data_IF_260170760783
#
_entry.id   IF_260170760783
#
_cell.length_a   1.000
_cell.length_b   1.000
_cell.length_c   1.000
_cell.angle_alpha   90.00
_cell.angle_beta   90.00
_cell.angle_gamma   90.00
#
_symmetry.space_group_name_H-M   'P 1'
#
loop_
_entity.id
_entity.type
_entity.pdbx_description
1 polymer ?
#
# COMPACT_ATOMS: atom_id res chain seq x y z
N UNK A 1 -6.22 -8.32 -6.40
CA UNK A 1 -7.66 -8.62 -6.19
C UNK A 1 -8.60 -7.83 -7.61
N UNK A 2 -9.33 -8.16 -8.24
CA UNK A 2 -10.35 -7.15 -8.78
C UNK A 2 -11.38 -6.34 -8.61
N UNK A 3 -11.17 -4.82 -8.68
CA UNK A 3 -12.07 -4.16 -8.38
C UNK A 3 -13.24 -3.87 -9.89
N UNK A 4 -14.49 -3.90 -9.47
CA UNK A 4 -14.94 -3.27 -10.87
C UNK A 4 -15.32 -1.56 -10.33
N UNK A 5 -15.25 -0.28 -11.46
CA UNK A 5 -15.66 0.82 -11.09
C UNK A 5 -15.84 1.38 -12.60
N UNK A 6 -16.14 2.70 -12.63
CA UNK A 6 -16.82 3.64 -13.34
C UNK A 6 -16.01 5.21 -13.62
N UNK A 7 -15.41 5.15 -15.13
CA UNK A 7 -14.59 5.64 -15.70
C UNK A 7 -15.53 7.16 -15.19
N UNK A 8 -15.20 8.32 -14.50
CA UNK A 8 -15.99 9.55 -14.09
C UNK A 8 -15.19 10.73 -14.70
N UNK A 9 -13.71 10.80 -15.58
CA UNK A 9 -12.99 11.97 -15.88
C UNK A 9 -11.85 10.92 -16.07
N UNK A 10 -11.17 12.34 -17.38
CA UNK A 10 -9.80 11.89 -17.57
C UNK A 10 -8.93 13.12 -17.61
N UNK A 11 -8.25 12.88 -16.64
CA UNK A 11 -7.11 14.08 -16.41
C UNK A 11 -5.32 13.42 -17.09
N UNK A 12 -5.55 14.25 -18.54
CA UNK A 12 -4.35 13.91 -18.62
C UNK A 12 -4.04 12.13 -19.39
N UNK A 13 -3.02 11.47 -19.20
CA UNK A 13 -2.68 9.69 -19.03
C UNK A 13 -3.27 9.02 -18.24
N UNK A 14 -4.30 10.07 -16.92
CA UNK A 14 -4.41 9.38 -16.05
C UNK A 14 -6.51 9.16 -16.02
N UNK A 15 -7.04 8.39 -15.55
CA UNK A 15 -8.62 8.52 -15.43
C UNK A 15 -8.82 8.10 -13.90
N UNK A 16 -9.78 9.17 -13.39
CA UNK A 16 -10.40 9.26 -12.40
C UNK A 16 -11.60 7.87 -12.18
N UNK A 17 -11.32 7.00 -11.34
CA UNK A 17 -12.57 6.27 -11.89
C UNK A 17 -12.73 6.19 -10.06
N UNK A 18 -14.10 5.45 -10.28
CA UNK A 18 -14.97 5.52 -8.99
C UNK A 18 -15.31 4.19 -9.04
N UNK A 19 -14.75 3.56 -7.72
CA UNK A 19 -14.89 2.33 -6.85
C UNK A 19 -15.69 2.62 -6.00
N UNK A 20 -16.53 1.38 -6.18
CA UNK A 20 -17.37 0.91 -4.89
C UNK A 20 -16.33 0.43 -4.26
N UNK A 21 -16.26 0.87 -2.85
CA UNK A 21 -15.37 -0.16 -1.84
C UNK A 21 -16.38 -1.37 -1.51
N UNK A 22 -15.79 -2.29 -1.49
CA UNK A 22 -16.38 -3.72 -0.96
C UNK A 22 -16.30 -3.30 0.21
N UNK A 23 -17.20 -3.40 1.47
CA UNK A 23 -16.99 -2.71 2.52
C UNK A 23 -16.31 -4.51 2.98
N UNK A 24 -15.95 -4.46 3.79
CA UNK A 24 -15.07 -6.25 5.00
C UNK A 24 -16.78 -6.11 5.64
N UNK A 25 -17.03 -5.47 6.39
CA UNK A 25 -18.69 -5.77 6.91
C UNK A 25 -19.64 -6.72 6.14
N UNK A 26 -19.53 -8.01 6.35
CA UNK A 26 -20.37 -8.75 5.69
C UNK A 26 -21.85 -8.71 5.84
N UNK A 27 -22.91 -8.74 5.47
CA UNK A 27 -24.30 -9.00 5.17
C UNK A 27 -24.81 -9.30 6.56
N UNK A 28 -24.68 -8.82 7.69
CA UNK A 28 -25.49 -8.18 9.05
C UNK A 28 -25.42 -6.83 9.12
N UNK A 29 -25.95 -5.77 8.50
CA UNK A 29 -25.76 -4.32 8.34
C UNK A 29 -27.43 -4.12 9.30
N UNK A 30 -27.93 -5.31 9.39
CA UNK A 30 -29.32 -4.30 10.43
C UNK A 30 -29.04 -3.70 11.75
N UNK A 31 -28.05 -4.36 12.05
CA UNK A 31 -27.61 -3.29 13.53
C UNK A 31 -26.32 -2.55 13.64
N UNK A 32 -26.27 -1.80 12.19
CA UNK A 32 -24.84 -0.06 12.51
C UNK A 32 -25.99 0.65 12.02
N UNK A 33 -26.11 1.63 12.94
CA UNK A 33 -27.29 3.02 13.31
C UNK A 33 -26.62 3.76 12.45
N UNK A 34 -25.18 3.54 12.13
CA UNK A 34 -24.25 4.53 10.76
C UNK A 34 -24.92 3.95 9.70
N UNK A 35 -25.65 4.92 8.84
CA UNK A 35 -25.78 4.37 7.38
C UNK A 35 -25.12 3.85 7.05
N UNK A 36 -24.97 2.41 6.99
CA UNK A 36 -23.76 1.81 5.08
C UNK A 36 -24.30 2.44 3.85
N UNK A 37 -24.09 3.98 3.55
CA UNK A 37 -23.41 4.40 2.14
C UNK A 37 -22.27 3.77 1.85
N UNK A 38 -22.29 3.11 0.85
CA UNK A 38 -21.16 2.84 0.11
C UNK A 38 -20.09 3.85 0.00
N UNK A 39 -19.11 3.97 0.36
CA UNK A 39 -18.19 4.83 0.60
C UNK A 39 -18.10 5.02 -0.93
N UNK A 40 -17.57 5.62 -1.97
CA UNK A 40 -17.66 5.67 -3.09
C UNK A 40 -16.08 6.13 -2.99
N UNK A 41 -14.85 5.48 -3.21
CA UNK A 41 -13.57 6.11 -3.20
C UNK A 41 -13.05 6.32 -4.69
N UNK A 42 -12.79 7.52 -5.19
CA UNK A 42 -12.25 8.25 -6.65
C UNK A 42 -10.76 7.21 -6.49
N UNK A 43 -10.22 6.61 -7.29
CA UNK A 43 -9.13 6.26 -7.79
C UNK A 43 -8.39 6.92 -8.82
N UNK A 44 -7.14 6.91 -8.91
CA UNK A 44 -6.76 7.77 -10.10
C UNK A 44 -5.80 6.29 -10.44
N UNK A 45 -5.83 6.28 -11.80
CA UNK A 45 -5.61 4.84 -12.55
C UNK A 45 -4.74 5.27 -13.78
N UNK A 46 -3.77 4.88 -14.02
CA UNK A 46 -3.53 4.80 -15.70
C UNK A 46 -4.10 4.53 -16.56
N UNK A 47 -4.47 5.28 -17.55
CA UNK A 47 -5.23 5.03 -18.42
C UNK A 47 -4.64 4.20 -20.27
N UNK A 48 -4.09 3.06 -19.54
CA UNK A 48 -3.75 2.41 -20.44
C UNK A 48 -4.50 1.96 -21.37
N UNK A 49 -6.24 1.09 -21.17
CA UNK A 49 -7.04 0.71 -22.21
C UNK A 49 -7.74 1.93 -23.12
N UNK A 50 -7.08 2.96 -23.22
CA UNK A 50 -7.98 4.30 -23.61
C UNK A 50 -9.46 4.54 -23.12
N UNK A 51 -9.59 4.04 -21.97
CA UNK A 51 -11.02 4.37 -21.33
C UNK A 51 -11.76 5.36 -21.53
N UNK A 52 -13.33 5.58 -21.55
CA UNK A 52 -13.84 7.23 -21.80
C UNK A 52 -14.25 6.83 -20.53
N UNK A 53 -15.28 8.57 -20.07
CA UNK A 53 -15.89 8.61 -19.09
C UNK A 53 -17.36 7.86 -19.36
N UNK A 54 -17.91 7.38 -18.69
CA UNK A 54 -18.68 6.24 -18.51
C UNK A 54 -18.46 4.87 -18.44
N UNK A 55 -17.59 4.65 -19.13
CA UNK A 55 -16.77 3.06 -19.12
C UNK A 55 -16.66 2.29 -18.00
N UNK A 56 -17.02 1.01 -18.24
CA UNK A 56 -16.88 0.26 -17.01
C UNK A 56 -15.68 -0.49 -17.24
N UNK A 57 -15.23 -0.27 -16.29
CA UNK A 57 -13.93 -0.62 -15.99
C UNK A 57 -13.30 -1.64 -15.05
N UNK A 58 -12.49 -2.53 -15.16
CA UNK A 58 -12.02 -3.69 -13.97
C UNK A 58 -10.23 -3.08 -13.95
N UNK A 59 -10.15 -2.79 -12.58
CA UNK A 59 -9.27 -2.37 -12.02
C UNK A 59 -8.30 -3.79 -11.11
N UNK A 60 -6.99 -3.84 -11.58
CA UNK A 60 -6.28 -4.87 -10.76
C UNK A 60 -5.54 -4.14 -9.63
N UNK A 61 -5.64 -4.36 -8.83
CA UNK A 61 -4.44 -3.94 -7.43
C UNK A 61 -3.08 -4.68 -7.77
N UNK A 62 -2.54 -4.24 -8.17
CA UNK A 62 -1.54 -5.51 -7.68
C UNK A 62 -0.84 -5.54 -6.45
N UNK A 63 -1.54 -6.50 -5.59
CA UNK A 63 -0.66 -6.87 -4.28
C UNK A 63 0.56 -6.92 -4.30
N UNK A 64 1.77 -7.47 -4.94
CA UNK A 64 3.11 -7.19 -5.10
C UNK A 64 3.75 -6.29 -4.49
N UNK A 65 3.09 -5.25 -4.69
CA UNK A 65 4.34 -3.90 -3.92
C UNK A 65 3.66 -3.96 -2.40
N UNK A 66 2.78 -4.09 -2.04
CA UNK A 66 2.19 -4.45 -0.65
C UNK A 66 3.08 -5.46 0.52
N UNK A 67 3.08 -6.41 -0.65
CA UNK A 67 3.85 -7.76 -0.12
C UNK A 67 5.14 -7.46 -0.18
N UNK A 68 6.08 -7.16 -1.06
CA UNK A 68 7.46 -6.31 -1.00
C UNK A 68 7.41 -5.34 -0.26
N UNK A 69 7.28 -4.62 0.11
CA UNK A 69 7.10 -3.33 1.15
C UNK A 69 7.00 -4.09 2.52
N UNK A 70 5.82 -5.28 3.09
CA UNK A 70 5.95 -5.74 4.12
C UNK A 70 7.10 -6.60 4.47
N UNK A 71 7.52 -6.81 3.48
CA UNK A 71 8.63 -7.79 3.16
C UNK A 71 10.59 -7.16 3.51
N UNK A 72 10.54 -5.81 3.08
CA UNK A 72 11.52 -5.01 3.54
C UNK A 72 11.53 -4.40 5.10
N UNK A 73 9.92 -4.24 5.45
CA UNK A 73 9.68 -3.66 6.57
C UNK A 73 10.37 -4.61 7.96
N UNK A 74 9.88 -6.06 7.21
CA UNK A 74 10.64 -7.04 8.50
C UNK A 74 12.22 -7.44 8.38
N UNK A 75 12.07 -7.50 6.72
CA UNK A 75 13.67 -7.87 6.65
C UNK A 75 15.13 -7.02 6.61
N UNK A 76 14.86 -6.16 6.77
CA UNK A 76 16.03 -4.56 6.78
C UNK A 76 16.11 -4.01 8.44
N UNK A 77 15.14 -3.87 8.82
CA UNK A 77 15.51 -3.64 10.52
C UNK A 77 16.04 -4.69 11.41
N UNK A 78 15.83 -5.81 10.83
CA UNK A 78 16.29 -7.18 11.66
C UNK A 78 17.77 -7.25 11.30
N UNK A 79 18.01 -7.11 10.11
CA UNK A 79 19.60 -7.32 9.45
C UNK A 79 20.09 -6.39 10.00
N UNK A 80 19.88 -5.03 9.64
CA UNK A 80 20.64 -3.78 10.92
C UNK A 80 20.92 -4.42 12.58
N UNK A 81 19.71 -4.87 13.08
CA UNK A 81 20.02 -5.18 14.39
C UNK A 81 20.91 -6.20 15.21
N UNK A 82 21.55 -7.26 13.58
CA UNK A 82 22.07 -8.53 13.36
C UNK A 82 23.83 -7.76 13.33
N UNK A 83 23.76 -7.16 12.34
CA UNK A 83 25.05 -6.38 12.07
C UNK A 83 25.50 -5.51 12.61
N UNK A 84 24.81 -4.77 13.58
CA UNK A 84 24.40 -3.53 14.62
C UNK A 84 25.17 -4.22 16.07
N UNK A 85 24.75 -5.78 16.32
CA UNK A 85 25.48 -6.47 17.30
C UNK A 85 26.74 -7.12 17.49
N UNK A 86 26.79 -8.04 15.76
CA UNK A 86 27.79 -8.71 15.53
C UNK A 86 28.85 -7.63 15.00
N UNK A 87 29.09 -6.31 14.40
CA UNK A 87 30.03 -5.15 14.84
C UNK A 87 30.20 -4.94 16.44
N UNK A 88 29.12 -4.67 16.98
CA UNK A 88 29.88 -3.82 18.46
C UNK A 88 30.13 -4.68 19.24
N UNK A 89 30.21 -6.61 19.31
CA UNK A 89 30.30 -7.18 19.67
C UNK A 89 31.99 -7.68 19.69
N UNK A 90 32.41 -7.59 18.42
CA UNK A 90 33.49 -7.44 17.90
C UNK A 90 34.91 -6.46 18.12
N UNK A 91 33.92 -5.38 17.83
CA UNK A 91 34.80 -3.82 18.75
C UNK A 91 35.02 -4.42 19.98
N UNK A 92 34.19 -3.99 20.95
CA UNK A 92 33.91 -3.31 22.41
C UNK A 92 34.21 -4.75 23.14
N UNK A 93 34.28 -6.24 22.84
CA UNK A 93 34.14 -7.11 23.54
C UNK A 93 33.14 -7.38 24.94
N UNK A 94 31.98 -6.35 25.11
CA UNK A 94 31.16 -6.38 25.80
C UNK A 94 29.71 -6.61 25.22
N UNK A 95 29.16 -7.17 26.25
CA UNK A 95 27.74 -7.73 25.54
C UNK A 95 26.68 -6.78 26.00
N UNK A 96 26.79 -5.77 27.23
CA UNK A 96 26.14 -4.95 27.13
C UNK A 96 26.14 -3.31 26.10
N UNK A 97 27.61 -3.35 25.64
CA UNK A 97 27.61 -2.48 24.29
C UNK A 97 26.97 -2.74 23.43
N UNK A 98 27.17 -4.02 22.97
CA UNK A 98 26.44 -5.14 21.80
C UNK A 98 25.15 -4.76 21.66
N UNK A 99 24.40 -5.09 23.17
CA UNK A 99 22.63 -4.73 23.05
C UNK A 99 22.69 -3.50 22.93
N UNK A 100 22.79 -2.51 22.86
CA UNK A 100 22.68 -1.00 23.37
C UNK A 100 22.93 -0.75 21.87
N UNK A 101 24.14 -1.03 21.38
CA UNK A 101 24.63 -0.54 19.66
C UNK A 101 23.38 -1.11 18.81
N UNK A 102 22.82 -2.30 18.99
CA UNK A 102 21.99 -3.21 18.74
C UNK A 102 20.62 -2.94 18.26
N UNK A 103 20.01 -2.42 19.60
CA UNK A 103 18.68 -1.76 19.77
C UNK A 103 18.86 -0.27 19.43
N UNK A 104 19.90 0.28 19.01
CA UNK A 104 19.90 2.16 18.39
C UNK A 104 20.13 1.56 17.33
N UNK A 105 20.66 0.96 16.57
CA UNK A 105 20.48 0.33 15.07
C UNK A 105 19.49 0.31 14.79
N UNK A 106 18.41 -0.66 15.00
CA UNK A 106 17.16 -1.08 15.33
C UNK A 106 16.18 0.07 14.59
N UNK A 107 16.25 0.76 16.16
CA UNK A 107 15.61 2.12 16.08
C UNK A 107 15.78 3.19 14.71
N UNK A 108 17.40 3.29 14.96
CA UNK A 108 17.94 4.44 13.42
C UNK A 108 17.07 3.93 12.25
N UNK A 109 17.42 2.42 12.23
CA UNK A 109 16.38 1.95 10.32
C UNK A 109 15.22 2.12 10.09
N UNK A 110 14.39 1.90 11.48
CA UNK A 110 12.76 2.30 12.02
C UNK A 110 12.79 4.28 11.43
N UNK A 111 13.30 4.56 12.17
CA UNK A 111 13.07 5.89 11.92
C UNK A 111 13.62 6.70 10.48
N UNK A 112 14.73 5.87 9.73
CA UNK A 112 14.72 6.17 8.63
C UNK A 112 13.60 5.46 7.47
N UNK A 113 13.20 4.48 7.78
CA UNK A 113 12.14 4.32 7.18
C UNK A 113 10.64 5.19 7.37
N UNK A 114 10.66 5.51 8.26
CA UNK A 114 9.11 6.41 8.71
C UNK A 114 9.36 7.35 8.07
N UNK A 115 10.59 8.23 7.80
CA UNK A 115 11.27 10.01 7.44
C UNK A 115 11.20 9.56 5.68
N UNK A 116 11.02 8.16 5.55
CA UNK A 116 11.28 7.94 3.81
C UNK A 116 9.48 7.66 3.18
N UNK A 117 9.06 7.06 4.38
CA UNK A 117 7.77 6.60 3.89
C UNK A 117 6.65 7.69 3.85
N UNK A 118 7.25 9.05 4.92
CA UNK A 118 6.35 10.63 4.75
C UNK A 118 6.70 10.89 3.33
N UNK A 119 7.68 10.54 3.00
CA UNK A 119 8.15 11.25 1.39
C UNK A 119 7.90 10.43 0.45
N UNK A 120 7.09 9.39 0.50
CA UNK A 120 6.90 8.34 -0.26
C UNK A 120 5.40 8.55 -0.35
N UNK A 121 4.46 9.03 -1.31
CA UNK A 121 3.07 9.65 -1.14
C UNK A 121 2.17 8.11 -1.29
N UNK A 122 1.04 8.34 -0.52
CA UNK A 122 0.40 6.98 -0.19
C UNK A 122 0.62 6.19 -2.08
N UNK A 123 1.13 5.00 -2.14
CA UNK A 123 0.95 4.19 -2.87
C UNK A 123 -0.38 4.13 -3.60
N UNK A 124 -1.05 4.71 -4.14
CA UNK A 124 -2.30 4.30 -5.09
C UNK A 124 -2.30 3.18 -5.66
N UNK A 125 -2.54 1.90 -4.65
CA UNK A 125 -2.61 0.48 -5.20
C UNK A 125 -3.16 0.03 -6.49
N UNK A 126 -3.79 1.17 -6.94
CA UNK A 126 -5.11 1.10 -8.25
C UNK A 126 -4.03 1.03 -9.26
N UNK A 127 -3.44 -0.07 -9.82
CA UNK A 127 -2.31 0.71 -10.87
C UNK A 127 -2.40 0.41 -12.53
N UNK A 128 -3.74 -0.18 -12.54
CA UNK A 128 -4.05 -0.34 -14.37
C UNK A 128 -5.63 -0.56 -14.32
N UNK A 129 -6.05 0.16 -15.61
CA UNK A 129 -7.22 -0.46 -16.10
C UNK A 129 -6.46 -1.21 -17.27
N UNK A 130 -7.38 -2.31 -17.14
CA UNK A 130 -6.98 -3.71 -17.91
C UNK A 130 -7.68 -4.21 -18.72
N UNK A 131 -9.49 -4.04 -18.43
CA UNK A 131 -10.07 -4.50 -19.45
C UNK A 131 -11.38 -3.47 -19.38
N UNK A 132 -12.35 -3.03 -20.48
CA UNK A 132 -13.73 -2.39 -20.48
C UNK A 132 -14.50 -3.02 -20.35
N UNK A 133 -15.27 -3.67 -19.45
CA UNK A 133 -16.31 -4.87 -19.44
C UNK A 133 -17.51 -3.96 -20.27
N UNK A 134 -17.26 -3.68 -21.42
CA UNK A 134 -18.55 -3.66 -22.53
C UNK A 134 -19.51 -4.40 -21.61
N UNK A 135 -21.09 -3.39 -21.29
CA UNK A 135 -22.09 -4.54 -21.29
C UNK A 135 -22.97 -3.93 -22.35
N UNK A 136 -22.56 -5.47 -23.04
CA UNK A 136 -23.16 -6.06 -24.53
C UNK A 136 -23.14 -7.35 -24.80
#
# INVERSE_FOLDING_TARGET
MEQIGIVERIEGKQAVVTVARASACGENCAHCKGGCTPTKVQARVENGAGAKPGDLVKLETSTAHVVHASLILYFVPCLFAIFGAVAASNLFHSTAVAAVCAGAAFFACFAVIKLFDKKIAPVSNITKIIKRVDGR
#
